data_IF_213773466337
#
_entry.id   IF_213773466337
#
_cell.length_a   1.000
_cell.length_b   1.000
_cell.length_c   1.000
_cell.angle_alpha   90.00
_cell.angle_beta   90.00
_cell.angle_gamma   90.00
#
_symmetry.space_group_name_H-M   'P 1'
#
loop_
_entity.id
_entity.type
_entity.pdbx_description
1 polymer ?
#
# COMPACT_ATOMS: atom_id res chain seq x y z
N UNK A 1 -28.29 -45.01 -65.70
CA UNK A 1 -28.94 -43.58 -65.92
C UNK A 1 -29.19 -43.13 -64.51
N UNK A 2 -28.40 -42.18 -63.74
CA UNK A 2 -28.46 -41.27 -62.73
C UNK A 2 -26.88 -40.75 -62.42
N UNK A 3 -26.93 -39.47 -63.03
CA UNK A 3 -26.24 -38.64 -62.37
C UNK A 3 -26.08 -38.24 -61.29
N UNK A 4 -24.43 -38.05 -60.47
CA UNK A 4 -24.33 -37.63 -59.51
C UNK A 4 -23.69 -36.03 -59.80
N UNK A 5 -24.75 -34.99 -58.54
CA UNK A 5 -24.37 -33.73 -58.57
C UNK A 5 -22.73 -33.62 -57.98
N UNK A 6 -22.09 -32.07 -57.95
CA UNK A 6 -20.77 -32.29 -57.39
C UNK A 6 -20.84 -31.53 -55.82
N UNK A 7 -19.84 -32.34 -54.89
CA UNK A 7 -20.28 -31.90 -53.65
C UNK A 7 -19.80 -30.40 -53.42
N UNK A 8 -20.23 -29.42 -53.16
CA UNK A 8 -19.89 -28.09 -52.32
C UNK A 8 -18.77 -28.07 -51.84
N UNK A 9 -17.48 -27.43 -51.78
CA UNK A 9 -16.32 -27.63 -51.40
C UNK A 9 -16.49 -26.36 -50.23
N UNK A 10 -17.12 -27.02 -48.82
CA UNK A 10 -17.02 -26.19 -47.65
C UNK A 10 -15.27 -25.50 -46.67
N UNK A 11 -15.07 -24.63 -47.24
CA UNK A 11 -14.26 -23.67 -46.78
C UNK A 11 -14.19 -23.82 -45.61
N UNK A 12 -12.68 -24.17 -44.90
CA UNK A 12 -13.04 -23.74 -43.55
C UNK A 12 -12.71 -22.32 -43.12
N UNK A 13 -13.56 -22.10 -41.74
CA UNK A 13 -13.74 -21.02 -40.82
C UNK A 13 -12.09 -20.90 -40.50
N UNK A 14 -11.73 -19.74 -41.38
CA UNK A 14 -10.27 -18.89 -40.44
C UNK A 14 -10.61 -18.38 -39.13
N UNK A 15 -9.67 -19.09 -38.33
CA UNK A 15 -9.86 -18.17 -37.02
C UNK A 15 -9.24 -17.43 -37.28
N UNK A 16 -9.37 -15.86 -36.85
CA UNK A 16 -9.14 -15.13 -36.84
C UNK A 16 -8.02 -14.75 -35.91
N UNK A 17 -6.59 -14.94 -35.83
CA UNK A 17 -5.68 -14.63 -34.93
C UNK A 17 -6.05 -13.14 -35.10
N UNK A 18 -6.16 -13.30 -33.23
CA UNK A 18 -6.48 -12.93 -32.53
C UNK A 18 -5.21 -11.19 -32.50
N UNK A 19 -4.97 -10.53 -32.83
CA UNK A 19 -4.38 -9.61 -32.35
C UNK A 19 -4.08 -8.77 -31.18
N UNK A 20 -2.94 -10.17 -30.65
CA UNK A 20 -2.65 -9.62 -29.26
C UNK A 20 -1.78 -7.94 -29.48
N UNK A 21 -2.32 -7.17 -29.46
CA UNK A 21 -1.70 -5.97 -29.34
C UNK A 21 -0.60 -5.58 -28.31
N UNK A 22 0.30 -5.72 -28.72
CA UNK A 22 1.85 -5.94 -28.06
C UNK A 22 1.48 -4.08 -27.54
N UNK A 23 0.81 -3.66 -26.32
CA UNK A 23 1.31 -2.47 -25.77
C UNK A 23 2.97 -2.50 -25.89
N UNK A 24 3.38 -1.94 -26.54
CA UNK A 24 4.21 -1.07 -26.64
C UNK A 24 4.12 0.18 -25.39
N UNK A 25 4.66 -0.30 -24.27
CA UNK A 25 4.46 1.20 -22.99
C UNK A 25 5.73 1.59 -23.44
N UNK A 26 6.00 2.74 -23.88
CA UNK A 26 7.02 3.77 -23.81
C UNK A 26 6.73 4.03 -22.20
N UNK A 27 7.83 4.23 -21.61
CA UNK A 27 8.27 4.22 -20.64
C UNK A 27 8.03 6.02 -20.27
N UNK A 28 6.25 5.89 -20.09
CA UNK A 28 5.90 7.36 -19.72
C UNK A 28 6.77 8.17 -18.29
N UNK A 29 7.57 9.20 -19.01
CA UNK A 29 8.60 9.75 -17.80
C UNK A 29 7.66 9.80 -16.68
N UNK A 30 8.18 9.38 -16.00
CA UNK A 30 7.86 9.78 -14.44
C UNK A 30 8.03 11.04 -13.87
N UNK A 31 6.98 11.58 -13.59
CA UNK A 31 7.39 13.34 -12.79
C UNK A 31 7.90 13.21 -12.28
N UNK A 32 8.97 14.60 -12.41
CA UNK A 32 9.79 15.16 -11.64
C UNK A 32 9.46 14.86 -9.61
N UNK A 33 8.59 15.25 -9.70
CA UNK A 33 7.20 15.47 -8.15
C UNK A 33 7.22 13.98 -7.43
N UNK A 34 7.30 12.69 -7.90
CA UNK A 34 6.72 11.29 -8.02
C UNK A 34 8.05 10.61 -7.73
N UNK A 35 9.20 10.98 -7.86
CA UNK A 35 10.18 10.64 -7.87
C UNK A 35 11.37 11.78 -6.57
N UNK A 36 12.51 11.03 -6.18
CA UNK A 36 13.28 11.82 -5.18
C UNK A 36 14.38 12.20 -6.22
N UNK A 37 15.18 13.17 -5.81
CA UNK A 37 16.59 13.04 -5.98
C UNK A 37 17.46 11.96 -5.59
N UNK A 38 19.06 12.25 -6.96
CA UNK A 38 19.69 11.65 -6.62
C UNK A 38 19.76 10.80 -5.25
N UNK A 39 19.69 12.03 -4.27
CA UNK A 39 20.67 11.54 -2.93
C UNK A 39 18.90 11.25 -1.85
N UNK A 40 17.47 11.33 -2.77
CA UNK A 40 16.47 10.55 -2.04
C UNK A 40 15.94 12.04 -1.63
N UNK A 41 15.56 12.50 -1.85
CA UNK A 41 15.17 13.89 -1.11
C UNK A 41 13.96 14.50 -2.21
N UNK A 42 12.56 14.29 -1.37
CA UNK A 42 10.83 14.91 -2.03
C UNK A 42 11.38 16.68 -1.69
N UNK A 43 11.96 17.32 -2.34
CA UNK A 43 11.86 18.85 -1.50
C UNK A 43 12.94 18.76 -0.57
N UNK A 44 12.42 19.10 1.02
CA UNK A 44 13.35 19.06 2.00
C UNK A 44 13.01 17.26 2.77
N UNK A 45 12.00 16.73 2.45
CA UNK A 45 11.73 15.26 3.24
C UNK A 45 12.98 14.30 2.28
N UNK A 46 12.73 13.25 3.26
CA UNK A 46 13.90 11.89 2.22
C UNK A 46 15.19 11.88 2.93
N UNK A 47 16.19 11.64 2.19
CA UNK A 47 17.36 11.19 2.66
C UNK A 47 17.45 9.44 3.18
N UNK A 48 18.84 9.86 3.74
CA UNK A 48 19.41 8.56 4.33
C UNK A 48 20.38 8.57 5.80
N UNK A 49 19.73 8.30 6.98
CA UNK A 49 19.80 8.47 7.93
C UNK A 49 20.34 7.67 8.86
N UNK A 50 21.24 6.90 8.16
CA UNK A 50 21.55 5.68 9.19
C UNK A 50 22.31 5.41 9.93
N UNK A 51 22.94 4.69 10.99
CA UNK A 51 23.85 4.33 11.48
C UNK A 51 25.32 3.85 10.23
N UNK A 52 26.63 4.47 10.79
CA UNK A 52 27.79 4.14 10.06
C UNK A 52 27.61 2.59 9.50
N UNK A 53 27.55 1.86 10.27
CA UNK A 53 27.73 0.51 10.05
C UNK A 53 26.60 -0.43 9.04
N UNK A 54 25.35 0.86 8.77
CA UNK A 54 24.54 0.64 7.75
C UNK A 54 24.99 1.07 5.83
N UNK A 55 26.06 1.89 6.52
CA UNK A 55 26.07 3.18 5.13
C UNK A 55 26.43 2.60 4.00
N UNK A 56 27.33 0.89 4.46
CA UNK A 56 27.45 0.73 3.12
C UNK A 56 26.49 -0.42 1.88
N UNK A 57 25.75 -0.71 3.04
CA UNK A 57 24.71 -1.98 2.75
C UNK A 57 23.45 -0.84 1.75
N UNK A 58 23.70 -0.15 2.48
CA UNK A 58 22.19 1.08 2.17
C UNK A 58 22.66 1.62 0.64
N UNK A 59 23.91 2.17 0.51
CA UNK A 59 24.54 2.71 -0.57
C UNK A 59 24.71 1.67 -1.65
N UNK A 60 24.85 0.51 -1.35
CA UNK A 60 24.84 -0.74 -2.08
C UNK A 60 23.41 -0.68 -2.59
N UNK A 61 22.11 -0.85 -1.88
CA UNK A 61 21.10 -0.54 -2.53
C UNK A 61 20.71 0.34 -3.30
N UNK A 62 21.58 1.42 -2.85
CA UNK A 62 21.44 2.75 -3.73
C UNK A 62 21.61 2.76 -5.15
N UNK A 63 23.17 2.18 -5.49
CA UNK A 63 23.46 2.13 -6.91
C UNK A 63 22.74 0.75 -7.62
N UNK A 64 21.75 -0.16 -6.97
CA UNK A 64 22.02 -1.32 -7.67
C UNK A 64 20.46 -1.55 -8.04
N UNK A 65 19.56 -0.48 -6.96
CA UNK A 65 18.10 -0.93 -6.90
C UNK A 65 17.82 -0.71 -9.09
N UNK A 66 17.88 0.65 -9.16
CA UNK A 66 16.98 1.40 -10.58
C UNK A 66 17.49 0.07 -11.53
N UNK A 67 18.96 -0.33 -11.55
CA UNK A 67 19.60 -0.59 -12.76
C UNK A 67 19.08 -2.31 -13.47
N UNK A 68 18.76 -2.64 -11.79
CA UNK A 68 18.08 -3.92 -11.09
C UNK A 68 16.42 -3.75 -11.72
N UNK A 69 15.28 -2.89 -10.84
CA UNK A 69 14.32 -3.16 -11.23
C UNK A 69 14.00 -2.73 -12.59
N UNK A 70 14.71 -1.58 -13.48
CA UNK A 70 15.03 -0.94 -14.46
C UNK A 70 14.67 -2.07 -15.92
N UNK A 71 15.56 -3.53 -15.59
CA UNK A 71 15.94 -4.50 -16.67
C UNK A 71 14.44 -5.24 -16.57
N UNK A 72 14.66 -5.62 -18.29
CA UNK A 72 13.16 -6.36 -18.62
C UNK A 72 13.52 -7.64 -18.00
N UNK A 73 14.44 -8.43 -17.64
CA UNK A 73 14.54 -9.84 -16.56
C UNK A 73 13.66 -9.51 -15.79
N UNK A 74 13.97 -8.17 -14.75
CA UNK A 74 13.35 -7.89 -13.54
C UNK A 74 11.90 -8.03 -13.75
N UNK A 75 11.31 -7.03 -14.76
CA UNK A 75 9.81 -6.52 -15.05
C UNK A 75 9.04 -7.74 -15.47
N UNK A 76 10.03 -8.53 -16.51
CA UNK A 76 9.02 -9.85 -17.06
C UNK A 76 9.02 -10.77 -15.30
N UNK A 77 9.27 -10.69 -14.35
CA UNK A 77 9.62 -11.96 -13.44
C UNK A 77 8.62 -11.54 -12.80
N UNK A 78 8.92 -10.02 -12.30
CA UNK A 78 7.87 -9.24 -11.52
C UNK A 78 6.44 -9.37 -12.14
N UNK A 79 5.86 -9.15 -13.56
CA UNK A 79 4.61 -9.16 -13.55
C UNK A 79 4.18 -10.44 -13.98
N UNK A 80 5.27 -11.17 -14.54
CA UNK A 80 4.50 -13.13 -13.85
C UNK A 80 4.20 -13.54 -12.71
N UNK A 81 4.71 -12.94 -11.39
CA UNK A 81 4.59 -13.43 -10.25
C UNK A 81 3.54 -12.41 -9.80
N UNK A 82 2.95 -10.85 -10.07
CA UNK A 82 1.98 -10.45 -10.04
C UNK A 82 0.64 -11.12 -10.62
N UNK A 83 1.08 -11.45 -11.69
CA UNK A 83 -0.07 -12.45 -12.46
C UNK A 83 -0.79 -13.50 -12.25
N UNK A 84 0.26 -14.41 -11.55
CA UNK A 84 0.16 -15.69 -11.88
C UNK A 84 -0.05 -16.11 -10.13
N UNK A 85 0.77 -15.66 -9.38
CA UNK A 85 1.16 -15.68 -8.07
C UNK A 85 -0.12 -14.86 -7.05
N UNK A 86 0.06 -13.43 -7.45
CA UNK A 86 -0.52 -12.17 -6.78
C UNK A 86 -1.99 -12.60 -7.04
N UNK A 87 -2.27 -13.23 -8.41
CA UNK A 87 -3.61 -12.59 -8.94
C UNK A 87 -3.88 -11.30 -9.73
N UNK A 88 -3.02 -10.68 -10.02
CA UNK A 88 -3.57 -9.24 -10.59
C UNK A 88 -3.46 -9.27 -11.78
N UNK A 89 -4.69 -8.77 -12.65
CA UNK A 89 -4.91 -7.15 -11.85
C UNK A 89 -6.11 -7.47 -11.23
N UNK A 90 -6.01 -6.71 -9.85
CA UNK A 90 -7.38 -6.32 -8.89
C UNK A 90 -8.02 -5.66 -9.70
N UNK A 91 -9.55 -6.27 -9.55
CA UNK A 91 -10.72 -5.43 -10.34
C UNK A 91 -11.04 -3.65 -9.67
N UNK A 92 -11.49 -3.21 -10.68
CA UNK A 92 -11.47 -2.06 -10.65
C UNK A 92 -13.22 -1.86 -10.56
N UNK A 93 -13.93 -2.34 -9.52
CA UNK A 93 -15.20 -2.16 -9.24
C UNK A 93 -16.23 -1.09 -8.81
N UNK A 94 -17.30 -1.18 -10.11
CA UNK A 94 -18.12 0.00 -10.01
C UNK A 94 -19.30 -0.30 -8.66
N UNK A 95 -19.16 0.48 -7.44
CA UNK A 95 -19.81 0.41 -6.28
C UNK A 95 -21.18 1.02 -6.28
N UNK A 96 -22.34 0.29 -7.22
CA UNK A 96 -23.66 0.40 -7.64
C UNK A 96 -24.01 1.88 -6.43
N UNK A 97 -24.16 0.85 -5.82
CA UNK A 97 -25.74 1.57 -4.19
C UNK A 97 -24.63 2.74 -3.42
N UNK A 98 -22.71 2.20 -3.43
CA UNK A 98 -22.13 3.31 -2.99
C UNK A 98 -22.03 4.65 -3.76
N UNK A 99 -22.09 4.59 -4.75
CA UNK A 99 -22.42 5.54 -6.49
C UNK A 99 -23.73 6.39 -5.96
N UNK A 100 -24.81 5.68 -5.72
CA UNK A 100 -26.76 6.44 -5.65
C UNK A 100 -26.25 7.24 -4.24
N UNK A 101 -25.34 6.54 -3.22
CA UNK A 101 -26.04 6.76 -1.98
C UNK A 101 -24.91 8.47 -1.64
N UNK A 102 -23.53 8.44 -2.68
CA UNK A 102 -22.51 9.58 -2.88
C UNK A 102 -22.85 10.65 -3.72
N UNK A 103 -24.21 10.12 -4.58
CA UNK A 103 -24.06 10.96 -5.78
C UNK A 103 -22.91 11.36 -7.13
N UNK A 104 -21.84 10.40 -7.10
CA UNK A 104 -20.92 10.13 -7.89
C UNK A 104 -21.14 8.66 -8.37
N UNK A 105 -20.10 8.35 -9.66
CA UNK A 105 -19.92 7.33 -10.24
C UNK A 105 -18.30 6.37 -9.60
N UNK A 106 -18.51 5.76 -8.22
CA UNK A 106 -17.88 5.48 -7.33
C UNK A 106 -17.24 3.88 -8.24
N UNK A 107 -15.87 4.12 -8.18
CA UNK A 107 -15.17 2.47 -8.29
C UNK A 107 -14.49 2.15 -7.06
N UNK A 108 -14.22 1.16 -7.14
CA UNK A 108 -13.54 0.58 -6.07
C UNK A 108 -12.24 -0.05 -6.52
N UNK A 109 -11.11 0.14 -6.39
CA UNK A 109 -9.88 -1.16 -6.42
C UNK A 109 -9.72 -1.50 -5.59
N UNK A 110 -9.63 -2.90 -6.00
CA UNK A 110 -9.62 -4.13 -4.97
C UNK A 110 -8.30 -4.76 -4.50
N UNK A 111 -7.75 -3.87 -4.36
CA UNK A 111 -6.61 -4.56 -3.38
C UNK A 111 -6.46 -5.43 -2.34
N UNK A 112 -7.66 -5.83 -2.21
CA UNK A 112 -8.27 -7.08 -0.83
C UNK A 112 -8.41 -8.02 -1.32
N UNK A 113 -8.12 -7.93 -2.86
CA UNK A 113 -8.64 -9.86 -3.65
C UNK A 113 -7.19 -10.47 -3.94
N UNK A 114 -6.27 -9.30 -3.83
CA UNK A 114 -4.96 -10.21 -3.80
C UNK A 114 -4.43 -11.54 -2.90
N UNK A 115 -3.62 -12.25 -3.67
CA UNK A 115 -3.18 -13.03 -2.50
C UNK A 115 -2.87 -12.46 -1.25
N UNK A 116 -2.80 -13.19 0.02
CA UNK A 116 -2.55 -12.18 1.21
C UNK A 116 -3.57 -11.54 1.76
N UNK A 117 -4.45 -10.98 0.48
CA UNK A 117 -5.80 -10.06 0.61
C UNK A 117 -5.64 -8.44 1.27
N UNK A 118 -4.73 -8.18 0.86
CA UNK A 118 -4.10 -7.10 0.75
C UNK A 118 -2.82 -6.57 -0.27
N UNK A 119 -2.86 -4.97 -0.72
CA UNK A 119 -1.73 -4.55 -1.33
C UNK A 119 -0.57 -4.61 -1.20
N UNK A 120 0.07 -5.52 0.02
CA UNK A 120 1.66 -5.50 0.55
C UNK A 120 2.56 -6.22 -0.32
N UNK A 121 1.36 -7.55 -0.96
CA UNK A 121 1.86 -8.61 -1.69
C UNK A 121 2.73 -8.05 -3.21
N UNK A 122 2.21 -6.93 -3.24
CA UNK A 122 3.05 -6.03 -4.64
C UNK A 122 4.34 -6.10 -4.04
N UNK A 123 4.56 -5.09 -3.41
CA UNK A 123 5.47 -4.57 -2.64
C UNK A 123 6.62 -5.73 -2.14
N UNK A 124 5.90 -6.64 -1.94
CA UNK A 124 6.92 -7.74 -1.01
C UNK A 124 7.69 -8.70 -2.54
N UNK A 125 6.87 -8.95 -3.34
CA UNK A 125 7.64 -9.68 -4.10
C UNK A 125 8.21 -8.75 -5.37
N UNK A 126 8.05 -7.63 -5.06
CA UNK A 126 9.06 -6.68 -5.71
C UNK A 126 10.54 -6.85 -4.88
N UNK A 127 10.80 -6.55 -3.73
CA UNK A 127 11.75 -6.27 -2.95
C UNK A 127 12.33 -7.91 -2.65
N UNK A 128 11.87 -8.98 -2.62
CA UNK A 128 12.10 -10.68 -2.53
C UNK A 128 13.01 -10.74 -4.09
N UNK A 129 12.80 -10.54 -5.06
CA UNK A 129 13.45 -10.42 -6.20
C UNK A 129 14.53 -9.58 -6.27
N UNK A 130 14.47 -8.24 -5.87
CA UNK A 130 15.29 -7.11 -5.90
C UNK A 130 16.46 -7.66 -4.73
N UNK A 131 16.29 -8.60 -3.81
CA UNK A 131 17.07 -9.33 -2.77
C UNK A 131 17.65 -10.26 -3.30
N UNK A 132 16.97 -10.69 -4.04
CA UNK A 132 17.72 -11.93 -4.60
C UNK A 132 18.61 -11.45 -5.84
N UNK A 133 18.47 -10.83 -6.09
CA UNK A 133 19.07 -10.28 -7.29
C UNK A 133 20.20 -9.52 -6.86
N UNK A 134 20.61 -9.05 -5.61
CA UNK A 134 21.50 -8.87 -4.88
C UNK A 134 22.34 -9.61 -4.11
N UNK A 135 21.70 -10.95 -3.99
CA UNK A 135 22.38 -12.12 -3.67
C UNK A 135 22.35 -12.20 -2.04
N UNK A 136 21.86 -11.54 -1.26
CA UNK A 136 21.16 -12.15 0.18
C UNK A 136 20.39 -12.70 0.21
N UNK A 137 20.51 -13.57 1.30
CA UNK A 137 20.38 -15.06 1.76
C UNK A 137 18.54 -14.96 3.09
N UNK A 138 19.00 -13.74 3.82
CA UNK A 138 18.10 -13.52 4.75
C UNK A 138 17.74 -12.24 4.57
N UNK A 139 16.04 -12.35 4.96
CA UNK A 139 15.15 -11.24 4.88
C UNK A 139 14.76 -11.13 6.20
N UNK A 140 14.60 -9.87 6.72
CA UNK A 140 13.91 -9.13 8.22
C UNK A 140 12.35 -8.66 8.00
N UNK A 141 11.67 -8.55 8.63
CA UNK A 141 10.70 -7.06 8.27
C UNK A 141 10.06 -6.88 10.04
N UNK A 142 9.65 -5.35 9.31
CA UNK A 142 8.79 -5.29 10.72
C UNK A 142 6.96 -5.17 9.97
N UNK A 143 6.25 -5.29 11.16
CA UNK A 143 4.82 -5.56 11.30
C UNK A 143 4.31 -4.79 11.95
N UNK A 144 2.83 -3.83 11.82
CA UNK A 144 2.08 -4.12 12.97
C UNK A 144 0.79 -4.56 13.03
N UNK A 145 -0.16 -4.39 11.89
CA UNK A 145 -1.26 -5.02 11.57
C UNK A 145 -1.40 -6.56 11.26
N UNK A 146 0.20 -7.13 10.63
CA UNK A 146 0.54 -8.33 10.50
C UNK A 146 0.21 -8.82 9.31
N UNK A 147 -0.41 -7.91 8.42
CA UNK A 147 -0.34 -7.87 6.06
C UNK A 147 0.92 -8.03 5.95
N UNK A 148 1.97 -6.83 6.24
CA UNK A 148 3.32 -6.93 5.95
C UNK A 148 4.41 -7.96 6.14
N UNK A 149 4.17 -8.92 7.19
CA UNK A 149 4.86 -9.89 8.29
C UNK A 149 4.47 -11.34 7.25
N UNK A 150 2.62 -11.20 7.10
CA UNK A 150 2.41 -12.66 6.36
C UNK A 150 2.67 -12.56 4.57
N UNK A 151 2.79 -11.19 4.18
CA UNK A 151 3.40 -11.10 2.84
C UNK A 151 4.75 -11.59 2.55
N UNK A 152 5.24 -10.72 3.40
CA UNK A 152 6.98 -11.24 3.40
C UNK A 152 7.85 -12.73 3.55
N UNK A 153 6.63 -13.14 4.87
CA UNK A 153 6.77 -14.73 5.15
C UNK A 153 6.54 -15.47 3.71
N UNK A 154 5.18 -15.19 3.32
CA UNK A 154 4.82 -15.86 2.08
C UNK A 154 6.01 -15.99 0.91
N UNK A 155 6.35 -14.36 0.37
CA UNK A 155 7.78 -14.48 -0.67
C UNK A 155 8.61 -15.18 0.22
N UNK A 156 9.21 -15.14 0.93
CA UNK A 156 10.42 -15.96 1.90
C UNK A 156 9.93 -17.59 1.62
N UNK A 157 8.90 -17.81 2.20
CA UNK A 157 8.62 -19.36 1.67
C UNK A 157 8.37 -19.72 0.38
N UNK A 158 8.00 -18.93 -0.59
CA UNK A 158 8.15 -19.22 -2.02
C UNK A 158 9.32 -19.21 -2.56
N UNK A 159 10.26 -18.61 -2.37
CA UNK A 159 11.78 -18.10 -2.83
C UNK A 159 12.79 -19.15 -2.34
N UNK A 160 12.54 -20.15 -0.64
CA UNK A 160 12.98 -20.87 -0.17
C UNK A 160 14.16 -19.36 0.82
N UNK A 161 13.85 -18.48 1.11
CA UNK A 161 14.71 -17.13 2.01
C UNK A 161 14.27 -17.39 3.59
N UNK A 162 15.19 -17.47 4.55
CA UNK A 162 15.02 -17.43 5.89
C UNK A 162 14.42 -15.88 5.92
N UNK A 163 13.61 -16.04 6.96
CA UNK A 163 12.92 -15.14 7.27
C UNK A 163 12.93 -14.95 8.85
N UNK A 164 12.88 -13.40 9.08
CA UNK A 164 12.63 -13.23 10.58
C UNK A 164 11.60 -11.53 10.96
N UNK A 165 10.70 -11.69 11.32
CA UNK A 165 9.28 -10.51 11.03
C UNK A 165 9.46 -10.42 12.72
N UNK A 166 9.65 -8.95 12.87
CA UNK A 166 9.72 -8.50 14.19
C UNK A 166 8.20 -7.62 14.32
N UNK A 167 7.61 -8.13 15.58
CA UNK A 167 6.46 -7.42 15.88
C UNK A 167 6.02 -7.19 17.46
N UNK A 168 5.75 -5.69 17.34
CA UNK A 168 5.09 -4.78 18.77
C UNK A 168 4.59 -6.86 19.71
N UNK A 169 4.48 -6.85 21.01
CA UNK A 169 4.11 -7.47 21.58
C UNK A 169 2.65 -7.26 21.81
N UNK A 170 2.66 -6.12 22.48
CA UNK A 170 0.48 -5.62 21.26
C UNK A 170 0.24 -6.09 20.39
N UNK A 171 1.02 -5.88 19.50
CA UNK A 171 0.55 -6.42 18.06
C UNK A 171 0.04 -7.62 17.72
N UNK A 172 1.18 -8.33 18.69
CA UNK A 172 0.90 -9.80 18.37
C UNK A 172 -0.09 -10.64 18.74
N UNK A 173 -0.55 -9.79 20.19
CA UNK A 173 -1.78 -10.14 21.04
C UNK A 173 -3.21 -9.87 20.10
N UNK A 174 -2.85 -8.70 19.63
CA UNK A 174 -4.14 -7.97 18.87
C UNK A 174 -4.21 -8.46 17.49
N UNK A 175 -3.39 -9.21 17.07
CA UNK A 175 -3.10 -9.89 15.46
C UNK A 175 -2.87 -11.14 15.35
N UNK A 176 -3.36 -12.18 16.66
CA UNK A 176 -2.85 -13.43 16.85
C UNK A 176 -3.07 -14.37 15.00
N UNK A 177 -4.19 -14.57 14.42
CA UNK A 177 -4.26 -15.32 13.27
C UNK A 177 -3.39 -14.60 12.65
N UNK A 178 -2.75 -13.74 12.15
CA UNK A 178 -1.94 -13.34 11.19
C UNK A 178 -0.03 -13.64 11.92
N UNK A 179 -0.09 -13.93 13.16
CA UNK A 179 1.02 -14.39 13.78
C UNK A 179 1.51 -16.01 13.43
N UNK A 180 -0.16 -17.05 13.59
CA UNK A 180 0.30 -18.16 12.94
C UNK A 180 0.05 -18.03 11.54
N UNK A 181 -0.18 -17.52 10.67
CA UNK A 181 0.10 -17.96 9.42
C UNK A 181 1.39 -17.56 9.22
N UNK A 182 2.47 -16.18 9.58
CA UNK A 182 3.36 -16.22 9.24
C UNK A 182 4.36 -17.28 10.15
N UNK A 183 4.45 -17.83 11.20
CA UNK A 183 4.81 -19.23 11.41
C UNK A 183 4.66 -19.93 10.47
N UNK A 184 3.35 -20.65 10.50
CA UNK A 184 3.39 -21.31 9.14
C UNK A 184 3.86 -22.04 8.16
N UNK A 185 3.63 -20.46 7.60
CA UNK A 185 4.99 -19.79 6.14
C UNK A 185 6.09 -20.21 6.83
N UNK A 186 6.06 -20.34 7.75
CA UNK A 186 8.04 -20.58 8.13
C UNK A 186 9.37 -19.76 8.73
N UNK A 187 8.16 -18.40 8.63
CA UNK A 187 9.18 -17.26 9.32
C UNK A 187 9.51 -17.27 11.13
N UNK A 188 10.35 -17.12 11.22
CA UNK A 188 10.44 -16.41 12.88
C UNK A 188 9.70 -14.95 13.34
N UNK A 189 9.00 -15.27 14.27
CA UNK A 189 8.15 -14.40 14.49
C UNK A 189 8.67 -13.48 15.82
N UNK A 190 9.73 -12.31 16.15
CA UNK A 190 10.07 -11.84 17.36
C UNK A 190 9.35 -10.77 17.78
N UNK A 191 8.49 -10.81 19.33
CA UNK A 191 7.84 -10.32 19.79
C UNK A 191 8.95 -9.30 20.29
N UNK A 192 8.50 -7.83 19.91
CA UNK A 192 9.30 -6.89 20.54
C UNK A 192 8.15 -6.36 21.73
N UNK A 193 9.59 -5.95 22.92
CA UNK A 193 9.08 -6.05 24.39
C UNK A 193 9.50 -4.39 24.67
N UNK A 194 10.67 -4.03 23.50
CA UNK A 194 10.93 -2.48 24.40
C UNK A 194 9.82 -1.46 23.65
N UNK A 195 9.90 -0.13 24.29
CA UNK A 195 9.05 0.75 24.05
C UNK A 195 7.48 0.55 24.66
N UNK A 196 6.44 1.52 23.55
CA UNK A 196 5.32 1.20 23.68
C UNK A 196 4.90 -0.43 23.41
N UNK A 197 5.70 -1.38 22.34
CA UNK A 197 5.31 -2.89 21.62
C UNK A 197 4.22 -2.33 20.92
N UNK A 198 5.00 -1.49 19.89
CA UNK A 198 3.93 -0.72 18.56
C UNK A 198 4.88 -1.35 17.11
N UNK A 199 4.37 -1.10 16.31
CA UNK A 199 4.91 -0.90 15.19
C UNK A 199 5.88 -0.16 15.00
N UNK A 200 5.97 1.16 15.57
CA UNK A 200 7.43 2.08 15.65
C UNK A 200 8.64 1.16 16.23
N UNK A 201 8.34 0.48 17.19
CA UNK A 201 9.42 -0.35 18.13
C UNK A 201 9.53 -1.12 17.25
N UNK A 202 9.15 -2.35 16.78
CA UNK A 202 9.43 -3.35 15.97
C UNK A 202 10.15 -2.80 13.98
N UNK A 203 10.09 -1.93 14.35
CA UNK A 203 10.91 -0.91 13.25
C UNK A 203 12.15 -0.43 13.84
N UNK A 204 12.47 -0.27 14.77
CA UNK A 204 13.56 -0.21 15.58
C UNK A 204 14.55 -0.98 16.02
N UNK A 205 13.81 -2.46 16.32
CA UNK A 205 14.60 -3.40 16.38
C UNK A 205 15.03 -4.24 15.05
N UNK A 206 14.11 -4.32 14.06
CA UNK A 206 14.26 -4.56 12.94
C UNK A 206 15.75 -4.02 12.37
N UNK A 207 16.16 -2.50 12.44
CA UNK A 207 17.17 -1.89 12.18
C UNK A 207 17.85 -2.25 12.88
N UNK A 208 18.23 -2.71 14.04
CA UNK A 208 19.27 -3.03 15.44
C UNK A 208 19.55 -4.75 14.55
N UNK A 209 18.67 -5.34 14.28
CA UNK A 209 19.31 -6.52 14.04
C UNK A 209 19.37 -6.41 12.59
N UNK A 210 19.37 -5.58 11.82
CA UNK A 210 19.93 -5.21 10.52
C UNK A 210 21.80 -4.62 10.97
N UNK A 211 21.87 -3.82 11.67
CA UNK A 211 23.07 -3.41 11.65
C UNK A 211 23.57 -5.10 12.48
N UNK A 212 23.14 -5.85 12.86
CA UNK A 212 24.16 -7.21 13.32
C UNK A 212 24.64 -8.08 12.34
N UNK A 213 23.78 -7.82 10.90
CA UNK A 213 24.10 -8.47 9.98
C UNK A 213 23.84 -7.55 8.45
N UNK A 214 25.06 -6.94 8.04
CA UNK A 214 24.42 -6.10 6.92
C UNK A 214 24.85 -6.92 5.84
N UNK A 215 25.24 -7.56 5.66
CA UNK A 215 25.93 -8.16 4.87
C UNK A 215 25.28 -9.55 3.80
N UNK A 216 24.42 -10.25 4.95
CA UNK A 216 23.89 -11.11 4.27
C UNK A 216 22.21 -10.50 4.04
N UNK A 217 22.00 -10.07 4.67
CA UNK A 217 19.93 -9.55 5.30
C UNK A 217 20.15 -8.34 4.38
N UNK A 218 18.36 -8.71 3.78
CA UNK A 218 17.97 -7.44 3.19
C UNK A 218 16.50 -7.19 4.35
N UNK A 219 16.73 -5.67 4.69
CA UNK A 219 15.22 -5.11 5.08
C UNK A 219 14.52 -5.20 4.05
N UNK A 220 13.37 -5.82 4.00
CA UNK A 220 12.24 -5.87 3.21
C UNK A 220 11.04 -4.96 3.76
N UNK A 221 11.36 -3.41 3.34
CA UNK A 221 10.14 -2.78 4.52
C UNK A 221 8.74 -2.79 3.94
N UNK A 222 7.85 -2.47 4.93
CA UNK A 222 6.77 -2.48 4.42
C UNK A 222 5.56 -1.36 3.97
N UNK A 223 6.38 -0.16 3.99
CA UNK A 223 5.79 1.51 3.51
C UNK A 223 6.85 2.18 3.01
N UNK A 224 6.09 2.90 2.31
CA UNK A 224 7.00 4.48 1.92
C UNK A 224 7.85 5.30 3.29
N UNK A 225 8.44 4.53 3.73
CA UNK A 225 9.02 4.78 4.65
C UNK A 225 10.22 4.32 4.66
N UNK A 226 11.68 4.76 6.07
CA UNK A 226 12.86 4.44 5.96
C UNK A 226 14.06 5.10 5.00
N UNK A 227 14.84 4.49 5.14
CA UNK A 227 16.08 5.81 4.24
C UNK A 227 16.35 5.00 2.68
N UNK A 228 16.56 6.11 2.31
CA UNK A 228 16.26 6.29 0.89
C UNK A 228 17.85 4.85 0.26
N UNK A 229 17.05 4.06 -0.22
CA UNK A 229 16.01 4.49 -1.32
C UNK A 229 14.25 3.69 -1.33
N UNK A 230 14.77 2.86 -0.14
CA UNK A 230 13.12 2.42 0.32
C UNK A 230 11.85 2.83 0.17
N UNK A 231 11.93 4.45 0.35
CA UNK A 231 10.24 4.98 -0.52
C UNK A 231 9.95 4.88 -1.84
N UNK A 232 11.25 5.08 -2.39
CA UNK A 232 11.23 4.94 -4.03
C UNK A 232 10.99 3.71 -4.48
N UNK A 233 11.63 2.35 -4.05
CA UNK A 233 11.13 1.25 -3.98
C UNK A 233 9.95 0.82 -4.02
N UNK A 234 9.28 1.40 -2.52
CA UNK A 234 7.90 0.58 -2.69
C UNK A 234 6.89 1.58 -2.83
N UNK A 235 7.32 2.60 -3.70
CA UNK A 235 6.15 3.41 -4.38
C UNK A 235 6.35 3.01 -6.05
N UNK A 236 7.77 2.76 -6.03
CA UNK A 236 7.79 2.27 -7.70
C UNK A 236 6.67 0.75 -7.82
N UNK A 237 7.20 -0.03 -6.53
CA UNK A 237 6.72 -1.62 -6.69
C UNK A 237 5.14 -1.73 -6.58
N UNK A 238 4.55 -0.40 -5.99
CA UNK A 238 2.89 -0.08 -5.81
C UNK A 238 2.49 0.67 -6.71
N UNK A 239 3.31 0.94 -7.76
CA UNK A 239 2.56 1.84 -8.91
C UNK A 239 1.72 0.93 -9.21
N UNK A 240 2.23 -0.28 -9.47
CA UNK A 240 1.33 -1.24 -10.46
C UNK A 240 -0.17 -0.87 -10.00
N UNK A 241 -1.02 -0.21 -9.45
CA UNK A 241 -1.99 -0.30 -8.68
C UNK A 241 -2.89 1.35 -9.79
N UNK A 242 -1.80 1.97 -9.88
CA UNK A 242 -2.34 3.41 -10.56
C UNK A 242 -2.20 3.15 -12.03
N UNK A 243 -1.28 2.23 -12.45
CA UNK A 243 -0.87 1.46 -13.76
C UNK A 243 -2.50 1.20 -14.22
N UNK A 244 -3.03 -0.08 -13.53
CA UNK A 244 -4.16 -0.96 -13.61
C UNK A 244 -5.01 0.00 -13.68
N UNK A 245 -5.49 1.11 -13.04
CA UNK A 245 -6.55 2.09 -12.76
C UNK A 245 -6.26 3.22 -14.38
N UNK A 246 -5.47 3.21 -14.85
CA UNK A 246 -5.43 3.82 -16.24
C UNK A 246 -6.37 3.08 -17.15
N UNK A 247 -5.62 1.90 -17.32
CA UNK A 247 -5.86 1.38 -18.40
C UNK A 247 -7.48 0.66 -18.20
N UNK A 248 -8.11 0.24 -16.92
CA UNK A 248 -9.36 -0.33 -17.14
C UNK A 248 -10.26 0.95 -16.63
N UNK A 249 -9.67 1.56 -16.00
CA UNK A 249 -10.87 2.96 -16.42
C UNK A 249 -11.10 3.32 -17.95
N UNK A 250 -9.96 3.68 -18.60
CA UNK A 250 -10.01 3.39 -20.45
C UNK A 250 -10.71 2.88 -20.63
N UNK A 251 -10.78 1.31 -20.56
CA UNK A 251 -11.89 0.30 -21.17
C UNK A 251 -13.86 0.45 -20.27
N UNK A 252 -12.92 1.05 -19.23
CA UNK A 252 -14.74 0.94 -18.57
C UNK A 252 -15.49 1.99 -19.02
N UNK A 253 -15.07 3.62 -18.84
CA UNK A 253 -15.53 4.67 -19.61
C UNK A 253 -14.73 5.61 -20.54
N UNK A 254 -14.27 4.98 -21.49
CA UNK A 254 -13.24 6.01 -22.49
C UNK A 254 -11.93 6.99 -22.01
N UNK A 255 -11.72 6.79 -21.16
CA UNK A 255 -10.79 7.42 -20.25
C UNK A 255 -9.88 7.03 -19.21
N UNK A 256 -8.72 7.52 -19.42
CA UNK A 256 -7.53 6.81 -18.40
C UNK A 256 -7.47 7.86 -16.90
N UNK A 257 -8.39 8.62 -16.27
CA UNK A 257 -8.34 8.90 -15.29
C UNK A 257 -9.38 9.45 -14.90
N UNK A 258 -9.32 9.30 -13.45
CA UNK A 258 -10.65 9.57 -12.46
C UNK A 258 -10.54 11.34 -12.15
N UNK A 259 -11.65 11.65 -11.54
CA UNK A 259 -12.05 13.28 -11.24
C UNK A 259 -11.17 13.03 -9.59
N UNK A 260 -11.36 11.97 -8.82
CA UNK A 260 -10.93 11.98 -7.67
C UNK A 260 -10.37 10.38 -7.47
N UNK A 261 -8.73 10.42 -6.77
CA UNK A 261 -8.59 9.58 -6.64
C UNK A 261 -8.38 9.51 -4.50
N UNK A 262 -8.70 8.33 -3.77
CA UNK A 262 -9.20 7.82 -2.35
C UNK A 262 -8.31 6.94 -1.90
N UNK A 263 -7.39 7.34 -0.65
CA UNK A 263 -6.72 6.08 -0.04
C UNK A 263 -6.48 6.59 0.99
N UNK A 264 -6.68 5.45 2.10
CA UNK A 264 -5.83 5.58 3.86
C UNK A 264 -4.32 6.02 3.64
N UNK A 265 -3.86 6.50 4.26
CA UNK A 265 -2.67 6.97 4.63
C UNK A 265 -2.30 7.09 5.88
N UNK A 266 -0.82 5.32 6.07
CA UNK A 266 -0.51 5.58 7.49
C UNK A 266 1.35 5.99 7.28
N UNK A 267 2.34 4.53 6.89
CA UNK A 267 3.23 5.28 6.26
C UNK A 267 3.41 5.30 4.36
N UNK A 268 2.33 4.83 3.98
CA UNK A 268 1.75 5.77 2.23
C UNK A 268 1.86 4.44 1.25
N UNK A 269 2.44 3.16 1.58
CA UNK A 269 2.14 2.39 0.48
C UNK A 269 1.23 2.23 -0.57
N UNK A 270 0.29 1.68 0.09
CA UNK A 270 -0.71 1.95 -0.69
C UNK A 270 -1.25 3.59 -1.58
N UNK A 271 -1.70 4.19 -0.87
CA UNK A 271 -1.70 5.56 -1.56
C UNK A 271 -0.44 5.78 -2.33
N UNK A 272 0.60 5.70 -2.08
CA UNK A 272 2.05 5.69 -3.17
C UNK A 272 1.41 4.99 -4.24
N UNK A 273 1.15 3.70 -4.25
CA UNK A 273 0.56 3.22 -5.45
C UNK A 273 -0.38 3.52 -6.08
N UNK A 274 -1.45 3.90 -5.17
CA UNK A 274 -2.76 4.89 -5.73
C UNK A 274 -2.44 5.97 -7.12
N UNK A 275 -1.61 6.92 -6.79
CA UNK A 275 -1.74 8.05 -6.80
C UNK A 275 -0.42 8.38 -7.66
N UNK A 276 0.53 7.06 -7.91
CA UNK A 276 2.26 7.32 -8.77
C UNK A 276 1.59 7.84 -9.84
N UNK A 277 1.04 7.33 -10.78
CA UNK A 277 0.95 7.45 -12.46
C UNK A 277 -0.19 9.21 -12.96
N UNK A 278 -0.50 9.31 -11.30
CA UNK A 278 -1.01 10.64 -11.50
C UNK A 278 -0.82 12.34 -10.27
N UNK A 279 0.24 11.85 -10.20
CA UNK A 279 1.06 12.98 -8.78
C UNK A 279 0.75 14.23 -9.90
N UNK A 280 1.31 14.24 -10.96
CA UNK A 280 1.31 15.32 -11.92
C UNK A 280 0.13 15.72 -13.08
N UNK A 281 -1.16 15.15 -12.53
CA UNK A 281 -1.90 15.32 -13.46
C UNK A 281 -3.40 16.28 -12.55
N UNK A 282 -2.97 17.77 -13.10
CA UNK A 282 -3.69 18.37 -12.23
C UNK A 282 -5.23 17.99 -12.41
N UNK A 283 -5.69 17.33 -13.54
CA UNK A 283 -7.34 16.99 -13.45
C UNK A 283 -7.95 16.30 -12.45
N UNK A 284 -6.65 15.68 -11.92
CA UNK A 284 -7.17 14.42 -10.69
C UNK A 284 -6.86 15.03 -9.55
N UNK A 285 -8.18 14.98 -8.41
CA UNK A 285 -7.54 15.32 -6.95
C UNK A 285 -7.41 14.65 -6.12
N UNK A 286 -6.32 14.39 -5.70
CA UNK A 286 -6.08 13.35 -4.31
C UNK A 286 -6.09 13.75 -3.06
N UNK A 287 -7.07 12.65 -2.36
CA UNK A 287 -7.62 12.72 -0.95
C UNK A 287 -6.96 11.91 -0.53
N UNK A 288 -6.44 11.63 0.95
CA UNK A 288 -5.70 10.91 1.51
C UNK A 288 -6.50 11.18 2.45
N UNK A 289 -6.63 9.98 3.71
CA UNK A 289 -7.13 9.14 4.42
C UNK A 289 -6.54 8.89 5.85
N UNK A 290 -6.17 9.92 6.83
CA UNK A 290 -5.07 9.45 8.01
C UNK A 290 -5.83 9.19 9.32
N UNK A 291 -5.05 8.21 10.13
CA UNK A 291 -6.56 8.04 10.96
C UNK A 291 -6.41 8.97 12.46
N UNK A 292 -7.70 9.74 12.33
CA UNK A 292 -7.43 10.81 13.50
C UNK A 292 -7.86 10.05 14.95
N UNK A 293 -7.74 8.74 15.51
CA UNK A 293 -8.17 8.01 16.44
C UNK A 293 -9.03 8.63 17.30
N UNK A 294 -9.55 9.23 18.48
CA UNK A 294 -10.21 9.99 18.99
C UNK A 294 -10.37 11.84 18.59
N UNK A 295 -9.22 12.00 17.92
CA UNK A 295 -9.66 13.75 17.67
C UNK A 295 -8.46 14.32 17.39
N UNK A 296 -7.91 14.87 16.15
CA UNK A 296 -7.03 15.62 16.21
C UNK A 296 -6.48 16.61 17.19
N UNK A 297 -7.18 16.83 18.17
CA UNK A 297 -7.47 17.88 19.22
C UNK A 297 -6.87 16.96 20.49
N UNK A 298 -6.87 15.58 20.29
CA UNK A 298 -6.52 14.88 21.35
C UNK A 298 -4.88 14.44 21.28
N UNK A 299 -4.40 13.72 22.61
CA UNK A 299 -3.39 13.31 22.38
C UNK A 299 -3.42 11.58 21.71
N UNK A 300 -4.74 11.68 21.39
CA UNK A 300 -4.92 9.97 21.28
C UNK A 300 -5.62 9.97 19.57
N UNK A 301 -4.22 10.24 18.76
CA UNK A 301 -4.41 10.26 17.19
C UNK A 301 -3.29 9.61 16.79
N UNK A 302 -3.12 9.51 15.54
CA UNK A 302 -1.79 8.88 14.58
C UNK A 302 -2.18 9.93 13.10
N UNK A 303 -2.44 10.82 13.58
CA UNK A 303 -2.89 12.08 11.91
C UNK A 303 -1.18 13.24 11.85
N UNK A 304 -0.63 12.51 11.53
CA UNK A 304 0.95 12.68 11.16
C UNK A 304 1.29 13.84 10.76
N UNK A 305 0.32 14.36 9.38
CA UNK A 305 0.49 15.14 8.18
C UNK A 305 -0.23 16.53 9.20
N UNK A 306 -1.86 16.63 10.16
CA UNK A 306 -2.29 16.97 10.94
C UNK A 306 -1.30 17.66 12.28
N UNK A 307 -0.76 17.22 12.76
CA UNK A 307 -0.30 17.05 14.15
C UNK A 307 1.69 16.79 14.36
N UNK A 308 2.14 16.03 12.68
CA UNK A 308 3.23 16.09 13.19
C UNK A 308 4.07 17.05 12.50
N UNK A 309 5.12 17.42 13.27
CA UNK A 309 6.23 18.27 13.13
C UNK A 309 7.57 17.87 12.08
N UNK A 310 8.54 18.37 11.27
CA UNK A 310 9.53 17.67 10.62
C UNK A 310 10.78 17.48 11.62
N UNK A 311 10.74 16.09 11.48
CA UNK A 311 11.84 15.02 12.40
C UNK A 311 12.53 14.41 11.70
N UNK A 312 13.12 13.03 11.78
CA UNK A 312 13.67 12.17 11.65
C UNK A 312 13.54 11.06 11.90
N UNK A 313 12.98 10.05 11.37
CA UNK A 313 12.69 8.40 12.19
C UNK A 313 12.87 7.57 10.82
N UNK A 314 13.34 6.51 12.02
CA UNK A 314 13.87 5.18 11.04
C UNK A 314 14.79 5.68 9.84
N UNK A 315 15.50 6.66 9.75
CA UNK A 315 16.50 6.99 8.44
C UNK A 315 16.18 7.78 7.60
N UNK A 316 14.51 8.32 7.47
CA UNK A 316 14.31 9.58 7.07
C UNK A 316 14.11 10.71 7.72
N UNK A 317 13.94 11.79 7.06
CA UNK A 317 13.19 13.20 7.39
C UNK A 317 12.14 13.28 6.79
N UNK A 318 11.18 13.45 7.96
CA UNK A 318 9.81 13.68 7.15
C UNK A 318 9.07 14.27 8.45
N UNK A 319 7.60 14.07 8.29
CA UNK A 319 6.91 14.53 9.41
C UNK A 319 6.53 13.63 10.67
N UNK A 320 6.90 14.09 11.44
CA UNK A 320 7.15 13.13 13.07
C UNK A 320 5.72 13.55 14.01
N UNK A 321 5.33 12.84 14.64
CA UNK A 321 4.94 12.75 16.00
C UNK A 321 5.39 12.86 16.80
N UNK A 322 6.05 14.20 17.48
CA UNK A 322 6.88 14.29 18.83
C UNK A 322 6.93 15.60 19.29
N UNK A 323 7.26 15.22 20.31
CA UNK A 323 7.19 16.92 21.41
C UNK A 323 7.88 17.71 21.40
N UNK A 324 8.09 18.84 21.78
CA UNK A 324 8.81 20.00 21.38
C UNK A 324 10.65 19.66 21.29
N UNK A 325 10.90 18.53 22.71
CA UNK A 325 12.20 18.36 22.82
C UNK A 325 12.69 17.12 21.90
N UNK A 326 11.62 16.80 21.06
CA UNK A 326 12.12 15.91 19.94
C UNK A 326 11.86 14.37 20.26
N UNK A 327 11.30 13.87 21.17
CA UNK A 327 11.17 12.34 21.67
C UNK A 327 9.44 12.32 20.77
N UNK A 328 9.44 10.87 20.34
CA UNK A 328 8.22 10.58 19.25
C UNK A 328 7.25 10.33 20.39
N UNK A 329 5.99 10.73 20.09
CA UNK A 329 4.78 10.47 20.47
C UNK A 329 4.04 9.51 20.05
N UNK A 330 3.54 8.47 20.87
CA UNK A 330 3.08 7.81 20.33
C UNK A 330 1.77 7.70 20.08
N UNK A 331 1.59 7.00 18.53
CA UNK A 331 0.41 7.40 17.88
C UNK A 331 -0.74 6.29 18.28
N UNK A 332 -2.07 6.62 18.25
CA UNK A 332 -3.28 6.40 18.66
C UNK A 332 -4.03 6.12 17.17
N UNK A 333 -5.06 4.69 16.86
CA UNK A 333 -6.07 4.44 16.29
C UNK A 333 -6.19 2.94 16.16
N UNK A 334 -7.47 2.38 16.05
CA UNK A 334 -7.67 1.23 16.75
C UNK A 334 -6.87 0.18 15.52
N UNK A 335 -6.69 0.96 14.46
CA UNK A 335 -6.46 0.69 13.02
C UNK A 335 -4.56 0.16 13.09
N UNK A 336 -4.39 -0.91 13.87
CA UNK A 336 -2.70 -1.20 13.85
C UNK A 336 -2.10 -0.93 12.50
N UNK A 337 -2.50 -1.02 11.03
CA UNK A 337 -1.74 -0.49 9.93
C UNK A 337 -1.73 0.93 9.88
N UNK A 338 -2.34 1.88 10.22
CA UNK A 338 -2.60 2.80 10.43
C UNK A 338 -1.73 4.05 11.44
N UNK A 339 -1.37 2.79 12.31
CA UNK A 339 -0.49 3.13 14.02
C UNK A 339 0.78 3.53 13.53
N UNK A 340 1.14 4.33 13.24
CA UNK A 340 2.79 5.01 13.05
C UNK A 340 2.73 6.17 13.15
N UNK A 341 3.91 6.74 13.85
CA UNK A 341 4.14 8.52 14.05
C UNK A 341 4.28 8.78 13.11
N UNK A 342 5.08 8.52 12.03
CA UNK A 342 5.61 9.48 11.19
C UNK A 342 4.89 8.95 9.57
N UNK A 343 5.11 9.46 8.10
CA UNK A 343 4.91 9.38 7.38
C UNK A 343 6.00 9.14 6.26
N UNK A 344 5.70 8.75 4.84
CA UNK A 344 6.77 8.82 3.88
C UNK A 344 6.60 9.87 3.41
N UNK A 345 8.11 10.14 3.22
CA UNK A 345 8.76 11.75 2.41
C UNK A 345 8.22 12.01 1.15
N UNK A 346 7.56 11.30 0.62
CA UNK A 346 6.80 12.05 -0.95
C UNK A 346 5.55 12.58 -0.15
N UNK A 347 4.83 11.88 0.29
CA UNK A 347 3.66 12.34 1.08
C UNK A 347 4.11 13.24 1.50
N UNK A 348 4.64 13.41 2.57
CA UNK A 348 4.52 14.70 3.38
C UNK A 348 5.13 16.28 2.36
N UNK A 349 6.14 15.81 1.61
CA UNK A 349 6.49 16.54 0.30
C UNK A 349 4.70 17.22 -0.11
N UNK A 350 4.12 16.40 -1.27
CA UNK A 350 2.91 16.28 -1.48
C UNK A 350 1.83 17.30 -0.95
N UNK A 351 1.62 16.93 0.42
CA UNK A 351 0.71 17.20 0.86
C UNK A 351 1.01 18.88 1.42
N UNK A 352 2.28 19.46 1.88
CA UNK A 352 2.60 20.45 2.42
C UNK A 352 2.81 21.09 0.16
N UNK A 353 3.49 20.62 -0.67
CA UNK A 353 2.60 21.48 -1.72
C UNK A 353 1.08 21.67 -1.98
N UNK A 354 0.22 21.44 -1.30
CA UNK A 354 -1.10 21.12 -1.37
C UNK A 354 -1.59 19.89 -2.51
N UNK A 355 -0.85 19.55 -3.13
CA UNK A 355 -0.75 18.63 -4.07
C UNK A 355 -2.38 17.23 -3.65
N UNK A 356 -1.61 16.90 -2.28
CA UNK A 356 -2.92 16.04 -1.56
C UNK A 356 -3.40 16.45 -0.75
N UNK A 357 -4.89 16.62 -0.66
CA UNK A 357 -5.65 16.72 -0.02
C UNK A 357 -5.81 15.70 1.73
N UNK A 358 -5.34 15.92 2.80
CA UNK A 358 -5.42 15.15 3.70
C UNK A 358 -6.71 15.59 4.78
N UNK A 359 -7.56 14.31 5.04
CA UNK A 359 -8.58 14.40 6.14
C UNK A 359 -8.23 13.33 6.95
N UNK A 360 -8.58 14.04 8.53
CA UNK A 360 -8.00 13.02 9.45
C UNK A 360 -9.56 12.82 10.12
N UNK A 361 -9.36 11.22 10.06
CA UNK A 361 -10.76 10.14 10.13
C UNK A 361 -10.45 9.58 10.99
N UNK A 362 -11.51 9.98 12.27
CA UNK A 362 -11.58 9.41 13.31
C UNK A 362 -12.13 7.79 13.53
N UNK A 363 -11.62 6.64 14.74
CA UNK A 363 -11.98 5.81 14.93
C UNK A 363 -13.41 5.31 14.40
N UNK A 364 -14.25 6.10 15.04
CA UNK A 364 -16.12 5.71 15.30
C UNK A 364 -16.39 6.05 13.33
N UNK A 365 -15.48 7.09 12.84
CA UNK A 365 -15.79 7.58 11.17
C UNK A 365 -15.44 6.74 10.58
N UNK A 366 -14.40 5.31 10.96
CA UNK A 366 -14.10 4.45 10.11
C UNK A 366 -14.63 3.15 10.66
N UNK A 367 -15.01 2.92 11.52
CA UNK A 367 -16.30 2.11 11.96
C UNK A 367 -17.52 1.96 11.29
N UNK A 368 -18.32 3.17 11.32
CA UNK A 368 -18.71 2.96 10.61
C UNK A 368 -18.92 2.96 9.53
N UNK A 369 -18.09 3.48 8.34
CA UNK A 369 -18.23 3.13 6.96
C UNK A 369 -17.09 1.99 6.42
N UNK A 370 -16.67 1.43 7.49
CA UNK A 370 -16.24 0.21 7.24
C UNK A 370 -18.08 -0.66 7.15
N UNK A 371 -18.63 -0.29 8.10
CA UNK A 371 -19.89 -1.19 8.24
C UNK A 371 -21.16 -0.81 6.80
N UNK A 372 -20.79 0.56 6.40
CA UNK A 372 -21.67 0.72 5.98
C UNK A 372 -21.04 0.24 4.43
N UNK A 373 -19.80 0.15 4.20
CA UNK A 373 -19.72 -0.59 2.79
C UNK A 373 -20.07 -2.17 2.81
N UNK A 374 -19.95 -2.41 4.24
CA UNK A 374 -20.67 -4.18 4.49
C UNK A 374 -21.81 -4.13 3.66
N UNK A 375 -22.65 -3.42 4.31
CA UNK A 375 -23.98 -3.38 3.95
C UNK A 375 -24.19 -3.32 2.46
N UNK A 376 -23.98 -2.06 2.03
CA UNK A 376 -24.05 -1.56 0.88
C UNK A 376 -23.69 -2.36 -0.51
N UNK A 377 -22.05 -2.58 -0.44
CA UNK A 377 -21.44 -3.44 -1.43
C UNK A 377 -21.05 -5.00 -1.05
N UNK A 378 -21.56 -5.51 0.49
CA UNK A 378 -21.12 -7.32 0.63
C UNK A 378 -19.46 -6.91 0.89
N UNK A 379 -18.66 -6.00 1.04
CA UNK A 379 -17.98 -5.89 1.18
C UNK A 379 -17.14 -5.51 2.84
N UNK A 380 -16.59 -6.54 3.33
CA UNK A 380 -15.70 -6.20 4.62
C UNK A 380 -14.25 -5.95 4.41
N UNK A 381 -14.05 -4.63 4.48
CA UNK A 381 -12.57 -3.75 4.71
C UNK A 381 -11.98 -3.95 5.01
N UNK A 382 -10.94 -4.10 5.31
CA UNK A 382 -9.83 -3.82 6.66
C UNK A 382 -9.78 -2.44 7.28
N UNK A 383 -10.40 -2.11 8.33
CA UNK A 383 -10.16 -0.87 9.21
C UNK A 383 -9.15 0.27 8.32
N UNK A 384 -8.56 -0.09 8.31
CA UNK A 384 -7.21 0.98 6.86
C UNK A 384 -7.68 1.42 5.86
N UNK A 385 -8.73 0.06 5.26
CA UNK A 385 -9.56 0.94 4.36
C UNK A 385 -10.91 1.79 4.55
N UNK A 386 -10.97 1.34 5.70
CA UNK A 386 -12.78 2.16 6.27
C UNK A 386 -12.56 3.73 6.21
N UNK A 387 -10.95 3.77 6.64
CA UNK A 387 -10.87 5.11 6.70
C UNK A 387 -10.94 5.59 5.38
N UNK A 388 -10.17 5.45 4.29
CA UNK A 388 -10.45 5.66 3.32
C UNK A 388 -12.22 5.75 2.60
N UNK A 389 -12.92 5.31 3.09
CA UNK A 389 -14.20 5.20 2.62
C UNK A 389 -14.79 6.07 3.59
N UNK A 390 -14.39 6.43 5.11
CA UNK A 390 -14.99 7.24 5.76
C UNK A 390 -14.67 8.73 5.08
N UNK A 391 -13.47 9.18 4.22
CA UNK A 391 -13.22 10.28 3.86
C UNK A 391 -14.70 10.71 2.67
N UNK A 392 -15.71 9.74 2.06
CA UNK A 392 -16.41 10.24 0.86
C UNK A 392 -17.43 11.21 1.59
N UNK A 393 -17.73 11.01 3.17
CA UNK A 393 -18.40 11.61 4.06
C UNK A 393 -18.00 13.55 3.84
N UNK A 394 -16.93 13.73 3.90
CA UNK A 394 -16.37 14.76 3.77
C UNK A 394 -16.04 15.16 2.91
N UNK A 395 -16.79 14.87 1.86
CA UNK A 395 -16.44 15.42 0.48
C UNK A 395 -17.90 15.39 -0.54
N UNK A 396 -18.04 16.56 -1.13
CA UNK A 396 -19.11 16.66 -1.93
C UNK A 396 -18.65 16.53 -3.23
N UNK A 397 -19.91 15.27 -4.09
CA UNK A 397 -19.46 15.18 -5.72
C UNK A 397 -20.12 15.74 -6.28
N UNK A 398 -20.50 15.51 -7.57
CA UNK A 398 -21.04 15.90 -8.57
C UNK A 398 -21.84 14.85 -9.60
N UNK A 399 -22.54 14.16 -10.09
CA UNK A 399 -23.16 12.91 -10.82
C UNK A 399 -22.23 12.26 -11.75
N UNK A 400 -21.71 13.80 -12.37
CA UNK A 400 -20.37 13.00 -13.29
C UNK A 400 -18.73 12.75 -12.85
N UNK A 401 -19.02 13.48 -11.55
CA UNK A 401 -17.49 12.94 -11.09
C UNK A 401 -17.23 11.38 -11.05
N UNK A 402 -15.83 10.74 -11.89
CA UNK A 402 -15.62 9.40 -11.36
C UNK A 402 -14.42 9.53 -9.96
N UNK A 403 -14.85 8.66 -9.08
CA UNK A 403 -14.15 8.59 -7.97
C UNK A 403 -13.66 7.19 -8.10
N UNK A 404 -12.19 7.39 -7.75
CA UNK A 404 -11.85 5.94 -7.50
C UNK A 404 -11.27 5.61 -6.27
N UNK A 405 -11.60 4.35 -5.56
CA UNK A 405 -11.08 4.91 -3.47
C UNK A 405 -10.48 3.15 -3.83
N UNK A 406 -9.24 3.48 -3.10
CA UNK A 406 -8.51 1.92 -3.19
C UNK A 406 -9.18 1.22 -1.83
N UNK A 407 -9.51 -0.10 -2.02
CA UNK A 407 -9.52 -0.93 -0.72
C UNK A 407 -8.29 -1.76 -0.40
N UNK A 408 -7.34 -0.93 0.22
CA UNK A 408 -6.34 -1.74 0.28
C UNK A 408 -5.81 -3.01 1.01
N UNK A 409 -7.14 -3.47 1.75
CA UNK A 409 -7.15 -4.66 2.21
C UNK A 409 -8.58 -5.32 2.83
N UNK A 410 -8.40 -6.62 3.22
CA UNK A 410 -9.80 -7.02 3.87
C UNK A 410 -10.03 -7.28 4.82
N UNK A 411 -11.43 -7.50 5.73
CA UNK A 411 -11.10 -7.08 6.55
C UNK A 411 -11.58 -8.32 7.55
N UNK A 412 -10.94 -9.25 7.46
CA UNK A 412 -10.82 -10.78 7.59
C UNK A 412 -10.16 -10.61 9.28
N UNK A 413 -9.12 -9.95 9.25
CA UNK A 413 -8.64 -9.66 10.05
C UNK A 413 -8.74 -8.79 11.37
N UNK A 414 -10.19 -8.17 11.18
CA UNK A 414 -10.59 -7.35 11.32
C UNK A 414 -11.71 -7.04 12.33
N UNK A 415 -12.53 -8.58 12.14
CA UNK A 415 -13.90 -9.20 13.17
C UNK A 415 -13.65 -8.72 14.30
N UNK A 416 -12.55 -8.92 15.01
CA UNK A 416 -13.06 -8.92 16.72
C UNK A 416 -12.77 -7.20 17.10
N UNK A 417 -12.40 -6.26 16.33
CA UNK A 417 -12.34 -4.92 16.57
C UNK A 417 -13.69 -4.27 15.82
N UNK A 418 -14.02 -4.58 14.68
CA UNK A 418 -15.56 -4.24 14.31
C UNK A 418 -16.65 -4.40 15.09
N UNK A 419 -16.44 -6.06 15.84
CA UNK A 419 -17.64 -6.06 16.81
C UNK A 419 -17.62 -5.60 18.09
N UNK A 420 -16.60 -5.55 18.59
CA UNK A 420 -16.25 -4.44 19.75
C UNK A 420 -17.10 -3.10 20.02
N UNK A 421 -16.38 -2.61 18.76
CA UNK A 421 -16.85 -1.74 18.64
C UNK A 421 -17.87 -1.18 18.06
N UNK A 422 -18.78 -2.24 17.39
CA UNK A 422 -20.26 -2.17 16.70
C UNK A 422 -20.98 -0.85 16.93
N UNK A 423 -21.04 -0.24 18.42
CA UNK A 423 -21.74 0.65 19.16
C UNK A 423 -21.40 2.12 18.20
N UNK A 424 -20.02 2.15 17.94
CA UNK A 424 -19.77 3.56 17.60
C UNK A 424 -20.24 3.58 15.90
N UNK A 425 -21.15 2.96 15.60
CA UNK A 425 -21.75 2.79 13.76
C UNK A 425 -22.89 3.23 14.27
N UNK A 426 -23.62 3.22 15.38
CA UNK A 426 -25.72 3.31 15.90
C UNK A 426 -25.66 4.67 15.54
N UNK A 427 -24.79 6.15 15.96
CA UNK A 427 -24.38 7.17 16.21
C UNK A 427 -25.01 7.74 15.13
N UNK A 428 -24.74 7.19 13.78
CA UNK A 428 -24.32 7.68 12.55
C UNK A 428 -25.95 7.36 11.74
N UNK A 429 -26.71 6.87 12.13
CA UNK A 429 -27.66 6.54 11.66
C UNK A 429 -28.09 5.08 11.07
N UNK A 430 -29.38 4.92 9.98
CA UNK A 430 -29.46 3.51 9.77
C UNK A 430 -29.12 3.52 8.14
N UNK A 431 -28.44 2.01 8.00
CA UNK A 431 -27.83 1.79 6.91
C UNK A 431 -29.32 1.65 6.00
#
# INVERSE_FOLDING_TARGET
GGEAAPAEHSTPLSLGEGHGGEAVHGGEAVSDEASPTKSGFYGQFGGAYVPEILYKCVHDLQDAYLPIIESEEFKQEFRTLLRDYAGRPSPLYYAKRMSERYGCQLYLKREDLNHTGAHKINNAIGQILLARKMGKTRIIAETGAGQHGVATATVCALFGMDCEIFMGKTDVERQHPNVERMKMLGAKVHPVTTGNMTLSDACSEAIRDWCCHPEDTFYLVGSTMGPHPYPDIVAKMQSVISEEIKWQLQEKIGRDYPDYLIACVGGGSNAAGTIYHYVDDDRVKIVLAEAGGHGIDTDYTAATIHCGTEGIIHGARTLVMQTDDGQIKEAFTISAGLDYPGIGPMHAYLAQQGREKVLAINDDEAIYAGYELTRTEGIIPAIESAHAVAALRKLSFKPSDVVVLTVSGRGDKDMNTYLTHKDMAKEYGKF
#
